data_IF_485474959993
#
_entry.id   IF_485474959993
#
_cell.length_a   1.000
_cell.length_b   1.000
_cell.length_c   1.000
_cell.angle_alpha   90.00
_cell.angle_beta   90.00
_cell.angle_gamma   90.00
#
_symmetry.space_group_name_H-M   'P 1'
#
loop_
_entity.id
_entity.type
_entity.pdbx_description
1 polymer ?
#
# COMPACT_ATOMS: atom_id res chain seq x y z
N UNK A 1 23.43 16.40 -9.58
CA UNK A 1 24.50 15.92 -8.54
C UNK A 1 24.08 14.25 -8.17
N UNK A 2 25.19 13.69 -7.91
CA UNK A 2 25.17 12.07 -7.38
C UNK A 2 24.83 12.62 -5.92
N UNK A 3 23.33 11.55 -5.67
CA UNK A 3 22.93 11.64 -4.40
C UNK A 3 22.77 9.86 -3.57
N UNK A 4 23.67 9.53 -2.28
CA UNK A 4 23.72 8.23 -2.01
C UNK A 4 22.85 8.23 -0.70
N UNK A 5 22.45 6.99 -0.12
CA UNK A 5 22.20 6.66 1.20
C UNK A 5 22.57 5.17 1.58
N UNK A 6 22.91 4.53 2.55
CA UNK A 6 22.67 3.67 3.41
C UNK A 6 21.41 2.79 3.38
N UNK A 7 21.43 1.76 2.74
CA UNK A 7 20.73 0.74 2.72
C UNK A 7 20.43 -0.28 4.07
N UNK A 8 19.31 -0.31 5.11
CA UNK A 8 19.33 -1.34 6.02
C UNK A 8 18.36 -2.09 5.98
N UNK A 9 18.16 -3.31 6.71
CA UNK A 9 16.75 -4.06 6.93
C UNK A 9 16.78 -4.12 8.30
N UNK A 10 15.03 -4.06 8.67
CA UNK A 10 14.69 -4.81 10.06
C UNK A 10 14.99 -4.06 11.10
N UNK A 11 14.25 -4.31 12.57
CA UNK A 11 14.11 -3.45 13.77
C UNK A 11 15.71 -3.27 13.93
N UNK A 12 16.71 -4.01 14.34
CA UNK A 12 17.69 -4.19 14.06
C UNK A 12 18.64 -4.13 13.10
N UNK A 13 18.72 -2.74 13.02
CA UNK A 13 19.17 -2.48 11.37
C UNK A 13 20.80 -2.78 10.79
N UNK A 14 20.63 -3.87 10.14
CA UNK A 14 21.57 -4.91 9.48
C UNK A 14 21.44 -3.89 7.89
N UNK A 15 23.18 -3.72 7.73
CA UNK A 15 23.77 -3.26 6.38
C UNK A 15 23.52 -3.94 5.05
N UNK A 16 22.75 -3.31 4.58
CA UNK A 16 22.38 -4.74 3.18
C UNK A 16 23.46 -3.70 1.90
N UNK A 17 23.78 -2.77 1.73
CA UNK A 17 24.47 -1.92 0.85
C UNK A 17 24.24 -0.53 0.65
N UNK A 18 24.27 0.30 -0.83
CA UNK A 18 24.44 1.33 -1.07
C UNK A 18 23.42 1.88 -2.15
N UNK A 19 22.81 2.67 -1.90
CA UNK A 19 21.98 3.31 -3.14
C UNK A 19 22.35 4.25 -3.79
N UNK A 20 22.53 4.58 -4.81
CA UNK A 20 22.92 5.93 -5.40
C UNK A 20 21.99 6.09 -6.42
N UNK A 21 21.87 7.74 -6.79
CA UNK A 21 20.77 8.13 -7.76
C UNK A 21 21.40 9.30 -8.60
N UNK A 22 21.56 9.82 -9.72
CA UNK A 22 21.69 10.46 -10.37
C UNK A 22 20.80 11.29 -11.51
N UNK A 23 20.47 12.23 -11.69
CA UNK A 23 19.56 13.07 -12.38
C UNK A 23 20.67 13.93 -13.18
N UNK A 24 19.99 13.80 -14.86
CA UNK A 24 20.93 14.12 -15.68
C UNK A 24 19.65 14.51 -16.89
N UNK A 25 19.10 15.89 -16.73
CA UNK A 25 18.46 16.51 -17.41
C UNK A 25 16.71 15.74 -17.18
N UNK A 26 16.25 15.16 -17.88
CA UNK A 26 14.95 14.36 -17.70
C UNK A 26 14.83 12.67 -17.30
N UNK A 27 16.24 12.45 -17.79
CA UNK A 27 16.48 10.71 -17.18
C UNK A 27 17.18 10.78 -16.06
N UNK A 28 16.23 9.82 -15.07
CA UNK A 28 17.08 9.32 -13.55
C UNK A 28 17.29 8.09 -13.59
N UNK A 29 18.49 8.06 -12.93
CA UNK A 29 19.18 6.64 -13.06
C UNK A 29 19.64 5.80 -11.62
N UNK A 30 19.37 4.76 -11.27
CA UNK A 30 19.76 4.32 -9.80
C UNK A 30 21.03 3.63 -9.74
N UNK A 31 21.69 3.50 -9.01
CA UNK A 31 22.52 1.94 -8.97
C UNK A 31 23.06 1.72 -7.29
N UNK A 32 22.51 0.12 -7.10
CA UNK A 32 22.88 -0.17 -6.45
C UNK A 32 24.16 -0.95 -6.03
N UNK A 33 24.68 -1.31 -4.33
CA UNK A 33 25.71 -2.47 -4.53
C UNK A 33 25.57 -3.07 -2.69
N UNK A 34 25.48 -4.17 -3.98
CA UNK A 34 25.21 -5.11 -2.26
C UNK A 34 26.55 -4.94 -1.31
N UNK A 35 26.62 -5.14 -0.34
CA UNK A 35 28.28 -5.12 0.65
C UNK A 35 28.40 -6.11 0.81
N UNK A 36 29.93 -6.72 0.86
CA UNK A 36 29.83 -7.94 1.38
C UNK A 36 29.58 -8.66 2.85
N UNK A 37 29.43 -7.47 3.55
CA UNK A 37 28.72 -8.05 5.12
C UNK A 37 27.33 -9.07 4.88
N UNK A 38 26.24 -8.23 3.94
CA UNK A 38 25.30 -8.61 3.36
C UNK A 38 25.62 -10.08 2.64
N UNK A 39 26.26 -10.05 1.68
CA UNK A 39 26.50 -10.89 0.96
C UNK A 39 27.24 -12.10 1.40
N UNK A 40 27.73 -12.26 2.68
CA UNK A 40 28.16 -12.86 3.37
C UNK A 40 26.99 -13.71 4.59
N UNK A 41 25.94 -12.77 4.59
CA UNK A 41 25.20 -13.11 5.83
C UNK A 41 24.43 -14.16 5.22
N UNK A 42 23.57 -15.14 6.95
CA UNK A 42 23.69 -16.39 6.44
C UNK A 42 21.77 -16.29 6.48
N UNK A 43 21.59 -15.20 6.77
CA UNK A 43 20.01 -14.70 6.00
C UNK A 43 19.60 -13.42 5.17
N UNK A 44 21.03 -13.55 3.98
CA UNK A 44 21.21 -12.82 2.64
C UNK A 44 19.57 -13.14 1.85
N UNK A 45 18.77 -12.17 1.73
CA UNK A 45 18.15 -12.42 0.45
C UNK A 45 18.40 -11.27 -0.56
N UNK A 46 17.39 -11.55 -1.58
CA UNK A 46 17.16 -10.72 -2.42
C UNK A 46 15.73 -9.35 -2.12
N UNK A 47 16.82 -7.79 -2.37
CA UNK A 47 15.86 -7.42 -1.83
C UNK A 47 14.28 -6.76 -2.66
N UNK A 48 14.78 -7.65 -4.32
CA UNK A 48 13.39 -7.53 -5.05
C UNK A 48 13.93 -8.53 -6.58
N UNK A 49 13.09 -9.01 -7.06
CA UNK A 49 13.54 -10.00 -8.31
C UNK A 49 14.67 -8.99 -9.32
N UNK A 50 14.51 -7.37 -9.47
CA UNK A 50 15.32 -6.51 -10.17
C UNK A 50 16.60 -6.92 -9.45
N UNK A 51 16.88 -7.10 -8.51
CA UNK A 51 17.69 -6.72 -7.51
C UNK A 51 18.33 -8.24 -6.93
N UNK A 52 19.05 -8.69 -8.02
CA UNK A 52 19.63 -10.19 -7.31
C UNK A 52 20.87 -9.87 -6.86
N UNK A 53 21.09 -10.98 -5.52
CA UNK A 53 22.29 -11.12 -5.10
C UNK A 53 23.94 -10.97 -5.44
N UNK A 54 24.23 -10.43 -6.64
CA UNK A 54 25.62 -10.48 -6.97
C UNK A 54 26.27 -9.19 -6.75
N UNK A 55 27.50 -9.45 -6.57
CA UNK A 55 28.32 -8.59 -6.19
C UNK A 55 28.80 -7.56 -7.45
N UNK A 56 29.11 -6.16 -6.92
CA UNK A 56 29.43 -5.17 -7.87
C UNK A 56 28.23 -4.28 -8.08
N UNK A 57 28.17 -3.08 -8.72
CA UNK A 57 26.95 -2.52 -8.97
C UNK A 57 25.91 -3.04 -9.97
N UNK A 58 24.70 -2.73 -9.69
CA UNK A 58 23.68 -3.12 -10.61
C UNK A 58 22.80 -1.76 -10.94
N UNK A 59 22.53 -1.70 -11.95
CA UNK A 59 22.33 -0.03 -12.55
C UNK A 59 20.55 -0.40 -12.65
N UNK A 60 19.58 0.50 -12.70
CA UNK A 60 18.21 0.86 -13.03
C UNK A 60 17.76 2.16 -13.67
N UNK A 61 16.93 2.24 -14.82
CA UNK A 61 16.71 3.68 -15.18
C UNK A 61 15.37 3.44 -15.37
N UNK A 62 14.46 5.15 -15.00
CA UNK A 62 12.86 4.37 -15.66
C UNK A 62 13.21 4.61 -17.15
N UNK A 63 12.28 3.71 -17.96
CA UNK A 63 12.39 4.10 -19.47
C UNK A 63 11.40 5.14 -19.83
N UNK A 64 10.40 5.53 -19.23
CA UNK A 64 9.18 6.12 -19.02
C UNK A 64 9.19 7.33 -18.12
N UNK A 65 8.06 8.19 -18.38
CA UNK A 65 7.89 9.18 -16.96
C UNK A 65 7.17 8.71 -15.88
N UNK A 66 6.64 7.46 -16.15
CA UNK A 66 5.17 6.76 -15.42
C UNK A 66 6.17 5.36 -14.21
N UNK A 67 7.41 4.98 -15.12
CA UNK A 67 8.21 4.54 -14.18
C UNK A 67 9.33 4.86 -12.73
N UNK A 68 9.50 4.42 -11.22
CA UNK A 68 10.06 4.91 -10.97
C UNK A 68 11.69 4.85 -11.56
N UNK A 69 12.11 5.53 -10.72
CA UNK A 69 13.85 5.64 -11.15
C UNK A 69 14.46 4.59 -9.97
N UNK A 70 13.80 3.98 -9.47
CA UNK A 70 14.54 3.19 -8.66
C UNK A 70 13.94 1.64 -8.75
N UNK A 71 14.69 0.41 -7.99
CA UNK A 71 14.49 -0.98 -8.28
C UNK A 71 13.11 -1.06 -7.22
N UNK A 72 12.27 -1.85 -7.25
CA UNK A 72 11.33 -2.69 -7.48
C UNK A 72 10.99 -2.60 -5.99
N UNK A 73 12.12 -3.02 -4.93
CA UNK A 73 12.00 -2.89 -3.55
C UNK A 73 11.83 -1.68 -2.80
N UNK A 74 12.44 -0.66 -3.81
CA UNK A 74 12.28 0.72 -3.34
C UNK A 74 11.41 1.56 -3.78
N UNK A 75 10.85 1.34 -5.12
CA UNK A 75 9.65 2.00 -5.29
C UNK A 75 8.55 1.55 -4.59
N UNK A 76 8.12 0.30 -4.32
CA UNK A 76 7.32 0.05 -3.38
C UNK A 76 7.29 0.76 -1.89
N UNK A 77 8.45 1.56 -1.67
CA UNK A 77 8.10 2.43 -0.34
C UNK A 77 8.54 4.15 -0.63
N UNK A 78 8.61 4.32 -2.34
CA UNK A 78 8.29 5.60 -1.99
C UNK A 78 6.47 6.32 -2.16
N UNK A 79 6.90 7.56 -1.41
CA UNK A 79 5.65 8.31 -1.98
C UNK A 79 4.82 8.27 -2.36
N UNK A 80 3.81 8.00 -2.97
CA UNK A 80 2.74 8.74 -3.81
C UNK A 80 1.33 9.11 -3.91
N UNK A 81 0.84 9.68 -4.47
CA UNK A 81 -0.38 10.51 -4.41
C UNK A 81 -0.36 11.39 -3.32
N UNK A 82 -0.95 10.97 -2.20
CA UNK A 82 -1.10 11.89 -0.91
C UNK A 82 0.32 12.27 -0.70
N UNK A 83 0.93 11.01 -0.46
CA UNK A 83 2.42 11.50 0.80
C UNK A 83 3.09 12.59 0.12
N UNK A 84 3.50 12.20 -1.90
CA UNK A 84 4.00 13.52 -2.62
C UNK A 84 3.43 14.95 -2.52
N UNK A 85 1.60 15.01 -2.60
CA UNK A 85 1.46 16.47 -2.67
C UNK A 85 1.85 17.03 -0.80
N UNK A 86 1.69 16.43 0.08
CA UNK A 86 1.99 16.73 1.53
C UNK A 86 3.90 17.29 1.29
N UNK A 87 4.51 16.46 0.69
CA UNK A 87 6.04 16.61 0.57
C UNK A 87 6.11 17.89 -0.29
N UNK A 88 5.41 18.22 -1.16
CA UNK A 88 5.55 18.94 -1.78
C UNK A 88 4.82 20.43 -1.38
N UNK A 89 3.84 20.01 -0.48
CA UNK A 89 3.42 21.23 -0.02
C UNK A 89 4.14 22.61 1.06
N UNK A 90 4.79 21.10 2.02
CA UNK A 90 6.01 21.19 2.64
C UNK A 90 7.12 22.70 2.39
N UNK A 91 7.70 21.27 1.36
CA UNK A 91 8.94 22.07 0.70
C UNK A 91 8.84 23.57 0.38
N UNK A 92 7.59 23.61 -0.76
CA UNK A 92 7.44 24.89 -1.00
C UNK A 92 6.58 26.38 -0.08
N UNK A 93 6.12 25.45 0.86
CA UNK A 93 5.91 26.91 2.12
C UNK A 93 7.08 27.03 2.55
N UNK A 94 8.25 26.03 3.22
CA UNK A 94 9.35 26.29 3.83
C UNK A 94 10.42 27.13 2.85
N UNK A 95 10.21 27.17 1.65
CA UNK A 95 11.20 28.19 0.43
C UNK A 95 10.13 29.59 0.52
N UNK A 96 9.06 29.75 0.65
CA UNK A 96 8.53 30.84 0.56
C UNK A 96 8.68 32.02 1.89
N UNK A 97 9.12 30.99 3.31
CA UNK A 97 9.44 31.65 4.24
C UNK A 97 10.70 31.37 5.05
N UNK A 98 11.64 31.50 3.82
CA UNK A 98 13.14 31.43 3.89
C UNK A 98 13.87 30.06 4.83
N UNK A 99 13.28 29.41 5.13
CA UNK A 99 13.75 28.43 6.01
C UNK A 99 14.28 27.44 5.11
N UNK A 100 15.44 27.37 4.98
CA UNK A 100 16.28 26.19 3.96
C UNK A 100 17.50 27.09 3.47
N UNK A 101 18.68 26.60 2.81
CA UNK A 101 19.73 26.83 2.11
C UNK A 101 19.59 27.57 0.99
N UNK A 102 18.87 26.71 0.18
CA UNK A 102 18.63 26.27 -1.29
C UNK A 102 17.58 27.05 -1.86
N UNK A 103 17.15 28.05 -1.94
CA UNK A 103 16.13 28.23 -2.98
C UNK A 103 15.98 28.20 -4.18
N UNK A 104 16.51 27.76 -4.85
CA UNK A 104 17.07 26.97 -6.35
C UNK A 104 16.84 25.51 -6.45
N UNK A 105 16.56 24.86 -5.76
CA UNK A 105 16.39 23.58 -5.70
C UNK A 105 15.04 22.56 -5.82
N UNK A 106 14.63 21.86 -6.85
CA UNK A 106 13.65 21.31 -7.33
C UNK A 106 13.75 19.99 -6.55
N UNK A 107 12.73 19.30 -5.93
CA UNK A 107 12.71 17.92 -5.62
C UNK A 107 12.77 16.94 -6.35
N UNK A 108 13.73 16.15 -6.73
CA UNK A 108 13.72 14.86 -7.48
C UNK A 108 13.11 13.36 -6.73
N UNK A 109 13.02 12.86 -7.64
CA UNK A 109 12.74 11.17 -7.06
C UNK A 109 13.60 11.00 -5.75
N UNK A 110 14.70 11.08 -5.46
CA UNK A 110 15.48 10.72 -4.41
C UNK A 110 15.53 11.28 -3.29
N UNK A 111 15.05 13.14 -3.38
CA UNK A 111 14.42 13.76 -1.90
C UNK A 111 12.89 13.19 -1.34
N UNK A 112 12.43 12.54 -2.89
CA UNK A 112 10.68 11.98 -1.95
C UNK A 112 10.71 11.01 -1.34
N UNK A 113 12.07 10.24 -1.86
CA UNK A 113 12.38 8.44 -1.04
C UNK A 113 12.94 8.97 0.01
N UNK A 114 13.92 9.68 0.66
CA UNK A 114 14.28 10.11 1.55
C UNK A 114 13.52 11.00 2.35
N UNK A 115 12.26 11.36 2.29
CA UNK A 115 11.31 12.51 3.03
C UNK A 115 10.92 11.62 4.04
N UNK A 116 10.35 10.51 3.46
CA UNK A 116 9.70 9.37 4.41
C UNK A 116 10.14 9.31 5.66
N UNK A 117 9.51 9.12 6.52
CA UNK A 117 9.50 8.51 7.91
C UNK A 117 10.44 7.43 7.97
N UNK A 118 11.36 6.94 8.84
CA UNK A 118 12.05 5.60 8.95
C UNK A 118 10.91 4.84 9.66
N UNK A 119 10.58 5.68 10.80
CA UNK A 119 9.31 4.98 11.54
C UNK A 119 7.91 4.15 10.79
N UNK A 120 8.06 5.06 10.30
CA UNK A 120 6.35 4.95 9.20
C UNK A 120 7.01 4.24 7.98
N UNK A 121 7.52 4.02 7.79
CA UNK A 121 8.61 3.78 5.78
C UNK A 121 7.34 1.88 5.88
N UNK A 122 7.05 1.95 4.95
CA UNK A 122 6.47 0.45 5.00
C UNK A 122 7.43 -0.63 4.49
N UNK A 123 7.39 -1.90 5.36
CA UNK A 123 8.09 -3.16 4.99
C UNK A 123 9.45 -2.99 6.02
N UNK A 124 10.37 -3.38 6.12
CA UNK A 124 11.21 -4.18 6.66
C UNK A 124 12.93 -2.74 5.96
N UNK A 125 12.73 -2.15 5.09
CA UNK A 125 13.74 -1.36 4.33
C UNK A 125 13.62 -0.23 5.39
N UNK A 126 15.37 0.84 5.56
CA UNK A 126 15.25 1.51 5.83
C UNK A 126 16.77 2.35 5.40
N UNK A 127 16.55 3.30 5.16
CA UNK A 127 17.35 4.20 4.58
C UNK A 127 18.26 5.31 5.39
N UNK A 128 19.78 5.18 5.38
CA UNK A 128 20.52 6.34 5.91
C UNK A 128 21.05 7.15 5.42
N UNK A 129 21.08 8.55 5.81
CA UNK A 129 21.47 9.35 4.45
C UNK A 129 23.45 9.22 5.04
N UNK A 130 24.13 10.77 4.32
CA UNK A 130 25.08 10.43 4.64
C UNK A 130 25.57 11.27 6.13
N UNK A 131 24.69 11.62 6.69
CA UNK A 131 24.86 12.32 7.67
C UNK A 131 24.92 10.85 8.99
N UNK A 132 24.05 9.87 9.09
CA UNK A 132 24.24 8.83 9.67
C UNK A 132 22.37 8.99 10.64
N UNK A 133 21.66 9.48 9.92
CA UNK A 133 20.51 9.63 10.09
C UNK A 133 19.29 9.10 9.17
N UNK A 134 18.13 8.08 9.95
CA UNK A 134 17.65 7.52 9.06
C UNK A 134 16.18 7.88 8.65
N UNK A 135 16.45 9.30 9.03
CA UNK A 135 15.05 10.00 8.90
C UNK A 135 15.90 11.73 8.77
N UNK A 136 15.25 12.05 7.07
CA UNK A 136 16.58 13.25 7.11
C UNK A 136 15.48 14.32 7.53
N UNK A 137 14.23 14.60 8.17
CA UNK A 137 13.58 15.75 8.14
C UNK A 137 12.47 15.86 9.33
N UNK A 138 12.05 14.59 10.21
CA UNK A 138 11.07 14.68 10.82
C UNK A 138 12.18 15.37 12.48
N UNK A 139 11.32 15.53 13.19
CA UNK A 139 11.46 16.08 14.54
C UNK A 139 11.64 15.14 15.40
N UNK A 140 12.54 14.14 15.72
CA UNK A 140 12.90 12.92 16.98
C UNK A 140 11.84 12.79 17.64
N UNK A 141 10.95 14.21 18.02
CA UNK A 141 10.00 13.68 19.24
C UNK A 141 8.51 13.73 18.76
N UNK A 142 8.57 13.55 17.24
CA UNK A 142 7.22 13.25 16.85
C UNK A 142 7.17 12.37 15.40
N UNK A 143 7.72 11.26 16.11
CA UNK A 143 7.72 10.66 14.72
C UNK A 143 6.12 9.79 13.94
N UNK A 144 5.33 9.31 15.16
CA UNK A 144 4.28 8.78 14.88
C UNK A 144 2.81 8.99 16.09
N UNK A 145 2.03 10.22 15.69
CA UNK A 145 1.27 10.56 16.89
C UNK A 145 0.62 9.22 17.07
N UNK A 146 -0.09 9.23 18.82
CA UNK A 146 -0.75 8.60 18.98
C UNK A 146 -2.40 8.99 19.09
N UNK A 147 -3.23 8.03 18.83
CA UNK A 147 -4.82 8.52 18.63
C UNK A 147 -5.01 9.49 19.35
N UNK A 148 -4.68 10.04 20.45
CA UNK A 148 -5.31 11.60 21.08
C UNK A 148 -5.04 12.63 19.97
N UNK A 149 -3.98 12.89 18.84
CA UNK A 149 -3.25 14.18 18.10
C UNK A 149 -4.23 13.82 16.83
N UNK A 150 -5.40 12.96 16.69
CA UNK A 150 -5.80 12.51 15.56
C UNK A 150 -7.17 13.60 15.25
N UNK A 151 -7.97 14.70 15.97
CA UNK A 151 -8.43 16.02 15.76
C UNK A 151 -7.22 16.75 14.71
N UNK A 152 -6.41 17.06 15.43
CA UNK A 152 -5.08 17.73 14.78
C UNK A 152 -4.94 17.43 13.21
N UNK A 153 -4.36 16.05 13.09
CA UNK A 153 -4.34 15.73 11.70
C UNK A 153 -5.29 15.64 10.64
N UNK A 154 -6.71 15.31 11.56
CA UNK A 154 -7.88 15.59 10.39
C UNK A 154 -7.92 17.02 10.38
N UNK A 155 -7.50 17.56 10.94
CA UNK A 155 -7.54 19.50 10.58
C UNK A 155 -6.54 20.01 9.60
N UNK A 156 -5.26 19.29 9.68
CA UNK A 156 -4.17 19.59 9.02
C UNK A 156 -3.95 18.83 7.78
N UNK A 157 -4.91 18.14 7.51
CA UNK A 157 -5.74 17.13 6.44
C UNK A 157 -6.85 17.87 5.66
N UNK A 158 -7.30 18.25 5.91
CA UNK A 158 -8.60 18.96 5.50
C UNK A 158 -8.07 20.29 4.95
N UNK A 159 -6.85 21.34 5.99
CA UNK A 159 -6.76 22.35 5.57
C UNK A 159 -5.90 22.33 4.19
N UNK A 160 -4.88 21.12 3.62
CA UNK A 160 -4.33 20.90 2.61
C UNK A 160 -5.19 20.37 1.22
N UNK A 161 -6.55 19.34 1.71
CA UNK A 161 -7.28 19.82 0.54
C UNK A 161 -7.88 21.11 0.08
N UNK A 162 -8.02 22.13 1.16
CA UNK A 162 -8.58 23.47 1.00
C UNK A 162 -7.85 24.32 0.80
N UNK A 163 -6.29 24.24 0.19
CA UNK A 163 -5.34 24.74 -0.18
C UNK A 163 -5.41 26.13 0.76
N UNK A 164 -5.48 25.91 2.57
CA UNK A 164 -5.52 27.03 3.17
C UNK A 164 -4.68 26.24 4.62
N UNK A 165 -3.79 25.44 4.19
CA UNK A 165 -2.56 24.50 5.21
C UNK A 165 -1.86 25.99 5.65
N UNK A 166 -1.19 25.85 7.27
CA UNK A 166 -0.18 26.38 7.61
C UNK A 166 0.74 25.92 7.90
N UNK A 167 2.15 26.18 7.88
CA UNK A 167 3.33 26.14 8.32
C UNK A 167 3.26 24.25 9.68
N UNK A 168 2.71 25.06 10.65
CA UNK A 168 2.12 23.95 11.20
C UNK A 168 1.25 22.84 11.33
N UNK A 169 0.53 22.99 10.06
CA UNK A 169 -0.32 21.27 9.32
C UNK A 169 0.45 20.61 8.80
N UNK A 170 1.39 21.62 8.25
CA UNK A 170 2.55 20.62 7.34
C UNK A 170 3.48 19.92 8.09
N UNK A 171 4.21 20.50 9.47
CA UNK A 171 4.58 19.88 10.40
C UNK A 171 4.36 19.26 11.04
N UNK A 172 2.84 18.91 11.41
CA UNK A 172 2.27 17.97 11.92
C UNK A 172 1.96 16.78 11.09
N UNK A 173 2.11 16.80 9.55
CA UNK A 173 2.02 15.53 8.42
C UNK A 173 3.48 15.23 8.33
N UNK A 174 4.60 16.39 8.25
CA UNK A 174 5.57 15.87 7.97
C UNK A 174 5.96 14.43 8.65
N UNK A 175 6.22 13.42 7.58
CA UNK A 175 7.13 12.08 8.43
C UNK A 175 5.77 11.37 8.44
N UNK A 176 4.47 11.61 9.19
CA UNK A 176 3.19 10.76 9.34
C UNK A 176 2.25 10.23 8.24
N UNK A 177 2.20 11.69 7.20
CA UNK A 177 1.58 11.61 6.62
C UNK A 177 1.92 11.06 5.07
N UNK A 178 3.06 10.84 5.24
CA UNK A 178 3.88 10.77 3.58
C UNK A 178 4.20 9.21 2.88
N UNK A 179 4.53 8.33 4.48
CA UNK A 179 5.10 6.90 3.91
C UNK A 179 3.83 6.21 3.67
N UNK A 180 2.66 6.63 3.22
CA UNK A 180 1.41 5.42 2.30
C UNK A 180 1.38 5.99 0.91
N UNK A 181 0.80 4.84 0.39
CA UNK A 181 0.67 5.06 -0.69
C UNK A 181 -1.05 5.34 -1.44
N UNK A 182 -1.45 5.94 -2.46
CA UNK A 182 -2.85 6.38 -2.76
C UNK A 182 -3.05 7.90 -2.81
N UNK A 183 -4.28 8.20 -3.24
CA UNK A 183 -4.52 9.43 -3.35
C UNK A 183 -5.18 10.06 -2.43
N UNK A 184 -6.04 9.78 -1.28
CA UNK A 184 -6.82 10.17 0.08
C UNK A 184 -6.37 10.16 0.88
N UNK A 185 -6.29 11.03 1.92
CA UNK A 185 -5.52 12.03 3.27
C UNK A 185 -6.05 10.15 3.68
N UNK A 186 -4.44 10.31 4.49
CA UNK A 186 -4.40 9.18 5.58
C UNK A 186 -2.88 9.99 5.96
N UNK A 187 -2.66 8.88 7.34
CA UNK A 187 -1.61 8.85 8.41
C UNK A 187 -1.24 7.98 9.00
N UNK A 188 0.35 7.37 8.93
CA UNK A 188 0.50 6.61 10.22
C UNK A 188 -0.16 7.00 11.47
N UNK A 189 -0.27 6.10 12.77
CA UNK A 189 -0.73 6.65 13.90
C UNK A 189 -0.30 5.56 14.70
N UNK A 190 -0.02 5.83 16.07
CA UNK A 190 -0.56 4.19 16.96
C UNK A 190 -1.36 4.17 17.86
N UNK A 191 -1.93 2.99 17.26
CA UNK A 191 -3.18 3.00 17.75
C UNK A 191 -3.06 2.46 19.61
N UNK A 192 -4.43 2.58 20.37
CA UNK A 192 -4.27 2.40 21.92
C UNK A 192 -3.94 1.00 22.45
N UNK A 193 -3.49 0.04 21.22
CA UNK A 193 -2.77 -1.20 22.49
C UNK A 193 -1.23 -0.69 21.35
N UNK A 194 -0.83 0.67 21.26
CA UNK A 194 0.48 1.13 20.72
C UNK A 194 1.00 0.09 19.36
N UNK A 195 0.20 -0.53 18.69
CA UNK A 195 0.43 -0.83 17.17
C UNK A 195 0.72 0.18 16.11
N UNK A 196 1.79 0.20 15.36
CA UNK A 196 1.35 1.07 13.86
C UNK A 196 0.16 0.48 13.22
N UNK A 197 -0.66 1.65 13.20
CA UNK A 197 -1.58 1.76 12.30
C UNK A 197 -1.90 2.83 11.16
N UNK A 198 -2.62 2.60 10.35
CA UNK A 198 -3.32 4.08 9.08
C UNK A 198 -4.48 4.50 9.42
N UNK A 199 -3.84 5.78 10.03
CA UNK A 199 -5.21 6.49 9.89
C UNK A 199 -5.85 7.10 8.33
N UNK A 200 -6.96 6.41 7.84
CA UNK A 200 -7.86 7.18 6.96
C UNK A 200 -8.95 8.50 6.77
N UNK A 201 -8.81 9.32 6.27
CA UNK A 201 -9.59 10.55 6.57
C UNK A 201 -10.60 10.09 5.44
N UNK A 202 -12.00 11.29 5.73
CA UNK A 202 -12.90 11.53 4.83
C UNK A 202 -12.15 12.61 3.94
N UNK A 203 -12.40 12.68 2.70
CA UNK A 203 -12.00 13.73 1.94
C UNK A 203 -12.77 14.84 1.60
N UNK A 204 -13.04 16.18 1.44
CA UNK A 204 -13.66 16.98 1.23
C UNK A 204 -14.18 16.82 0.31
N UNK A 205 -14.20 16.21 -0.98
CA UNK A 205 -15.38 15.68 -2.20
C UNK A 205 -16.19 14.41 -2.12
N UNK A 206 -16.26 14.01 -0.77
CA UNK A 206 -16.87 12.47 -0.77
C UNK A 206 -18.21 12.48 -0.88
N UNK A 207 -19.17 11.84 -1.24
CA UNK A 207 -20.62 12.33 -1.19
C UNK A 207 -21.22 11.54 -0.64
N UNK A 208 -20.62 10.15 -0.02
CA UNK A 208 -20.37 9.11 0.81
C UNK A 208 -19.79 8.82 1.89
N UNK A 209 -19.34 7.81 2.75
CA UNK A 209 -18.64 7.80 3.53
C UNK A 209 -17.65 6.54 3.16
N UNK A 210 -16.44 7.22 2.59
CA UNK A 210 -15.46 5.82 1.66
C UNK A 210 -15.20 5.36 3.19
N UNK A 211 -14.75 5.54 4.27
CA UNK A 211 -14.37 5.41 6.01
C UNK A 211 -15.25 3.97 5.96
N UNK A 212 -16.32 3.99 6.25
CA UNK A 212 -17.49 2.90 6.54
C UNK A 212 -16.98 1.75 5.36
N UNK A 213 -17.22 2.04 3.75
CA UNK A 213 -17.14 1.78 2.94
C UNK A 213 -15.89 0.84 3.06
N UNK A 214 -14.90 1.19 3.22
CA UNK A 214 -13.55 0.00 3.30
C UNK A 214 -13.35 -0.74 4.75
N UNK A 215 -13.97 -0.24 6.03
CA UNK A 215 -14.14 -0.72 7.33
C UNK A 215 -15.06 -2.25 7.11
N UNK A 216 -16.54 -1.38 6.10
CA UNK A 216 -17.52 -2.62 6.07
C UNK A 216 -16.58 -3.51 5.12
N UNK A 217 -16.16 -3.26 4.27
CA UNK A 217 -15.32 -4.42 3.28
C UNK A 217 -14.50 -5.36 3.62
N UNK A 218 -13.54 -4.76 4.38
CA UNK A 218 -12.50 -5.89 5.26
C UNK A 218 -13.17 -6.56 6.34
N UNK A 219 -14.02 -5.91 7.27
CA UNK A 219 -15.09 -6.97 7.99
C UNK A 219 -15.92 -7.80 7.37
N UNK A 220 -16.45 -7.31 6.07
CA UNK A 220 -17.09 -8.87 4.71
C UNK A 220 -16.02 -9.62 4.61
N UNK A 221 -15.46 -9.29 4.53
CA UNK A 221 -13.81 -10.21 3.60
C UNK A 221 -13.43 -11.07 4.71
N UNK A 222 -13.20 -10.71 5.96
CA UNK A 222 -12.85 -11.90 7.32
C UNK A 222 -14.25 -12.67 6.87
N UNK A 223 -15.28 -12.73 7.29
CA UNK A 223 -16.30 -13.31 7.01
C UNK A 223 -16.49 -14.10 6.18
N UNK A 224 -15.60 -13.71 5.09
CA UNK A 224 -15.71 -14.67 3.95
C UNK A 224 -14.35 -15.83 3.65
N UNK A 225 -13.91 -15.49 4.99
CA UNK A 225 -12.95 -16.36 5.02
C UNK A 225 -11.32 -15.87 4.64
N UNK A 226 -11.20 -14.44 3.99
CA UNK A 226 -10.27 -14.11 3.59
C UNK A 226 -9.35 -13.16 4.74
N UNK A 227 -7.91 -13.60 4.55
CA UNK A 227 -7.33 -12.73 5.84
C UNK A 227 -6.88 -11.39 5.12
N UNK A 228 -7.43 -10.75 6.11
CA UNK A 228 -7.90 -9.44 6.07
C UNK A 228 -7.14 -8.65 6.71
N UNK A 229 -6.88 -7.42 6.46
CA UNK A 229 -6.36 -6.29 7.70
C UNK A 229 -7.68 -5.82 9.06
N UNK A 230 -6.86 -6.26 10.15
CA UNK A 230 -7.95 -5.28 11.36
C UNK A 230 -8.14 -4.27 10.87
N UNK A 231 -9.24 -3.42 10.98
CA UNK A 231 -10.05 -2.56 10.92
C UNK A 231 -11.20 -2.08 11.69
N UNK A 232 -11.31 -0.53 12.11
CA UNK A 232 -12.81 -0.05 12.60
C UNK A 232 -12.64 1.29 12.34
N UNK A 233 -14.07 1.75 12.42
CA UNK A 233 -14.09 3.23 12.70
C UNK A 233 -14.28 3.54 14.18
N UNK A 234 -13.47 4.56 14.12
CA UNK A 234 -13.12 5.63 15.00
C UNK A 234 -13.63 6.69 14.87
N UNK A 235 -14.67 7.55 15.91
CA UNK A 235 -14.93 8.97 16.13
C UNK A 235 -13.88 9.91 16.41
N UNK A 236 -13.71 10.75 15.39
CA UNK A 236 -13.22 12.44 16.23
C UNK A 236 -13.24 13.30 15.95
N UNK A 237 -14.56 13.81 16.92
CA UNK A 237 -15.07 14.90 16.93
C UNK A 237 -15.97 14.99 16.29
N UNK A 238 -16.71 13.80 15.77
CA UNK A 238 -17.94 13.92 14.93
C UNK A 238 -17.42 13.17 13.56
N UNK A 239 -16.08 13.15 13.76
CA UNK A 239 -16.07 12.88 12.08
C UNK A 239 -14.92 11.20 12.15
N UNK A 240 -15.78 10.31 11.22
CA UNK A 240 -15.51 9.18 10.81
C UNK A 240 -14.18 8.39 10.74
N UNK A 241 -13.62 7.66 11.29
CA UNK A 241 -11.42 7.56 10.63
C UNK A 241 -11.98 6.48 10.76
N UNK A 242 -11.34 5.80 9.39
CA UNK A 242 -10.94 4.58 9.62
C UNK A 242 -9.46 4.12 9.91
N UNK A 243 -9.57 3.91 10.99
CA UNK A 243 -8.11 2.71 11.66
C UNK A 243 -7.70 1.15 11.09
N UNK A 244 -6.61 1.28 10.46
CA UNK A 244 -6.46 -0.08 10.27
C UNK A 244 -4.85 -0.78 10.42
N UNK A 245 -4.87 -1.41 11.42
CA UNK A 245 -3.53 -2.10 11.47
C UNK A 245 -2.73 -2.33 10.61
N UNK A 246 -1.30 -2.15 10.93
CA UNK A 246 -0.58 -2.56 9.84
C UNK A 246 0.08 -3.90 10.09
N UNK A 247 0.24 -4.60 8.96
CA UNK A 247 0.53 -6.04 8.59
C UNK A 247 2.03 -6.52 8.61
N UNK A 248 2.83 -5.03 8.22
CA UNK A 248 3.94 -5.31 7.58
C UNK A 248 5.13 -4.83 9.19
N UNK A 249 4.29 -5.17 10.61
CA UNK A 249 4.56 -4.95 11.93
C UNK A 249 4.39 -5.99 12.31
N UNK A 250 5.01 -6.58 13.42
CA UNK A 250 4.96 -7.67 14.67
C UNK A 250 5.61 -7.27 15.83
N UNK A 251 4.90 -6.35 16.60
CA UNK A 251 5.41 -5.91 17.63
C UNK A 251 6.52 -4.90 17.15
N UNK A 252 7.66 -4.81 17.74
CA UNK A 252 8.72 -4.00 17.25
C UNK A 252 9.30 -4.69 16.24
N UNK A 253 8.92 -5.69 15.25
CA UNK A 253 9.67 -6.49 14.25
C UNK A 253 8.76 -5.71 12.76
N UNK A 254 10.11 -5.95 12.16
CA UNK A 254 9.84 -5.27 10.87
C UNK A 254 9.77 -5.93 9.88
N UNK A 255 8.50 -5.99 8.98
CA UNK A 255 8.40 -7.61 8.19
C UNK A 255 8.77 -6.58 6.53
N UNK A 256 10.09 -7.64 5.64
CA UNK A 256 9.55 -7.25 4.47
C UNK A 256 8.85 -7.02 3.71
N UNK A 257 8.49 -6.25 2.80
CA UNK A 257 7.02 -6.17 2.17
C UNK A 257 7.35 -5.80 0.74
N UNK A 258 7.00 -6.66 -0.21
CA UNK A 258 6.67 -6.02 -1.38
C UNK A 258 5.31 -6.32 -2.26
N UNK A 259 5.33 -5.66 -3.41
CA UNK A 259 3.49 -5.63 -3.90
C UNK A 259 4.18 -6.52 -5.14
N UNK A 260 2.73 -6.96 -5.34
CA UNK A 260 2.46 -8.13 -6.82
C UNK A 260 2.89 -6.66 -8.15
N UNK A 261 3.00 -5.91 -8.17
CA UNK A 261 3.52 -4.77 -9.14
C UNK A 261 4.90 -5.09 -9.21
N UNK A 262 5.64 -5.30 -8.11
CA UNK A 262 7.29 -5.30 -7.87
C UNK A 262 7.82 -7.03 -8.25
N UNK A 263 6.88 -7.92 -7.55
CA UNK A 263 6.98 -9.31 -8.16
C UNK A 263 7.41 -9.66 -9.69
N UNK A 264 6.02 -9.25 -9.91
CA UNK A 264 6.10 -9.44 -10.88
C UNK A 264 6.97 -8.40 -12.41
N UNK A 265 7.27 -7.78 -11.32
CA UNK A 265 8.51 -6.48 -12.25
C UNK A 265 7.08 -6.10 -13.75
N UNK A 266 6.40 -5.63 -13.16
CA UNK A 266 5.17 -5.28 -13.85
C UNK A 266 4.90 -3.93 -14.49
N UNK A 267 5.21 -4.05 -16.29
CA UNK A 267 5.06 -2.48 -16.90
C UNK A 267 3.72 -1.89 -17.25
N UNK A 268 4.00 -0.62 -17.27
CA UNK A 268 3.12 0.17 -17.48
C UNK A 268 1.84 0.04 -18.50
N UNK A 269 1.96 0.06 -19.31
CA UNK A 269 1.64 -0.72 -20.72
C UNK A 269 1.11 -1.94 -20.76
N UNK A 270 1.39 -2.99 -19.97
CA UNK A 270 0.78 -4.48 -19.70
C UNK A 270 -0.31 -4.46 -19.14
N UNK A 271 -1.39 -5.26 -19.48
CA UNK A 271 -2.33 -5.60 -18.36
C UNK A 271 -1.73 -7.31 -17.87
N UNK A 272 -2.65 -7.28 -16.06
CA UNK A 272 -1.80 -8.30 -15.93
C UNK A 272 -3.63 -8.60 -14.66
N UNK A 273 -3.35 -10.11 -14.99
CA UNK A 273 -4.68 -11.12 -14.12
C UNK A 273 -4.43 -11.58 -13.39
N UNK A 274 -5.76 -11.98 -12.32
CA UNK A 274 -5.34 -12.88 -11.05
C UNK A 274 -4.60 -14.20 -11.37
N UNK A 275 -4.47 -15.03 -12.84
CA UNK A 275 -3.32 -15.88 -12.66
C UNK A 275 -2.21 -15.79 -13.32
N UNK A 276 -2.13 -14.35 -13.44
CA UNK A 276 -0.38 -14.11 -13.06
C UNK A 276 0.10 -14.00 -11.51
N UNK A 277 -0.71 -13.38 -10.84
CA UNK A 277 -0.28 -13.73 -9.51
C UNK A 277 -0.35 -14.93 -8.85
N UNK A 278 -1.02 -15.64 -9.41
CA UNK A 278 -1.32 -16.86 -9.10
C UNK A 278 -0.44 -17.83 -9.27
N UNK A 279 0.23 -17.33 -10.15
CA UNK A 279 1.86 -18.33 -10.86
C UNK A 279 2.84 -17.76 -10.19
N UNK A 280 2.95 -16.73 -10.44
CA UNK A 280 3.69 -15.94 -8.97
C UNK A 280 3.79 -16.48 -7.41
N UNK A 281 2.75 -16.83 -6.87
CA UNK A 281 2.52 -17.61 -5.57
C UNK A 281 3.18 -18.85 -5.52
N UNK A 282 2.36 -19.44 -6.93
CA UNK A 282 3.34 -21.13 -6.98
C UNK A 282 5.09 -21.32 -7.28
N UNK A 283 5.62 -19.82 -7.62
CA UNK A 283 6.70 -20.03 -7.39
C UNK A 283 7.71 -19.71 -6.11
N UNK A 284 6.87 -18.77 -5.61
CA UNK A 284 7.64 -18.05 -4.63
C UNK A 284 7.03 -18.34 -2.68
N UNK A 285 5.65 -19.19 -3.13
CA UNK A 285 5.09 -19.32 -1.31
C UNK A 285 5.33 -20.60 -0.85
N UNK A 286 5.76 -20.45 0.20
CA UNK A 286 5.93 -22.16 0.69
C UNK A 286 4.58 -22.45 1.77
N UNK A 287 3.47 -21.94 1.32
CA UNK A 287 2.30 -22.17 1.19
C UNK A 287 1.35 -22.11 0.05
N UNK A 288 1.74 -22.13 -1.30
CA UNK A 288 1.19 -21.80 -2.42
C UNK A 288 -0.03 -22.58 -2.30
N UNK A 289 -0.50 -23.46 -1.84
CA UNK A 289 -2.36 -24.07 -1.91
C UNK A 289 -3.13 -22.59 -1.02
N UNK A 290 -2.45 -22.84 0.33
CA UNK A 290 -3.13 -21.62 1.18
C UNK A 290 -3.53 -20.44 0.81
N UNK A 291 -2.27 -19.76 -0.38
CA UNK A 291 -2.25 -18.48 -0.41
C UNK A 291 -2.92 -18.40 -2.27
N UNK A 292 -2.87 -19.09 -3.04
CA UNK A 292 -3.43 -19.55 -4.13
C UNK A 292 -5.35 -19.66 -3.51
N UNK A 293 -5.84 -20.54 -2.85
CA UNK A 293 -7.03 -20.35 -2.22
C UNK A 293 -7.44 -18.81 -1.43
N UNK A 294 -6.65 -18.47 -0.77
CA UNK A 294 -6.89 -16.74 -0.40
C UNK A 294 -6.96 -15.82 -1.73
N UNK A 295 -6.23 -16.11 -2.56
CA UNK A 295 -6.30 -15.05 -3.72
C UNK A 295 -7.29 -15.57 -4.50
N UNK A 296 -8.20 -16.74 -4.87
CA UNK A 296 -9.00 -16.92 -5.19
C UNK A 296 -10.82 -16.45 -4.97
N UNK A 297 -10.48 -16.36 -3.42
CA UNK A 297 -11.54 -15.69 -2.40
C UNK A 297 -11.53 -14.46 -2.90
N UNK A 298 -10.32 -13.56 -2.83
CA UNK A 298 -10.15 -11.99 -2.93
C UNK A 298 -10.99 -11.74 -4.51
N UNK A 299 -10.52 -12.44 -5.28
CA UNK A 299 -10.92 -12.40 -6.86
C UNK A 299 -12.62 -12.17 -6.83
N UNK A 300 -13.59 -13.32 -6.25
CA UNK A 300 -14.65 -13.23 -6.22
C UNK A 300 -15.50 -11.92 -5.23
N UNK A 301 -14.20 -11.85 -4.17
CA UNK A 301 -14.82 -11.04 -3.41
C UNK A 301 -15.07 -9.67 -3.81
N UNK A 302 -13.59 -9.20 -4.51
CA UNK A 302 -13.62 -7.95 -5.62
C UNK A 302 -14.74 -7.94 -6.40
N UNK A 303 -14.77 -8.60 -7.36
CA UNK A 303 -15.96 -8.62 -8.04
C UNK A 303 -17.90 -8.40 -6.91
N UNK A 304 -17.83 -9.39 -6.43
CA UNK A 304 -19.32 -9.29 -5.41
C UNK A 304 -19.57 -7.41 -4.66
N UNK A 305 -18.30 -7.19 -4.24
CA UNK A 305 -18.34 -5.66 -3.89
C UNK A 305 -18.39 -4.62 -4.65
N UNK A 306 -17.98 -4.82 -6.17
CA UNK A 306 -17.50 -3.73 -7.24
C UNK A 306 -16.34 -3.36 -6.77
N UNK A 307 -15.15 -3.94 -6.22
CA UNK A 307 -13.76 -3.03 -6.24
C UNK A 307 -13.15 -3.45 -7.44
N UNK A 308 -13.62 -2.86 -8.27
CA UNK A 308 -12.88 -2.51 -9.76
C UNK A 308 -11.49 -1.77 -9.50
N UNK A 309 -11.25 -1.07 -8.67
CA UNK A 309 -9.50 -0.54 -7.99
C UNK A 309 -8.52 -1.26 -7.34
N UNK A 310 -9.13 -2.89 -8.01
CA UNK A 310 -8.11 -3.77 -7.01
C UNK A 310 -6.57 -3.82 -8.53
N UNK A 311 -5.65 -3.23 -8.04
CA UNK A 311 -4.68 -3.18 -8.95
C UNK A 311 -3.36 -3.89 -8.03
N UNK A 312 -2.32 -4.43 -9.39
CA UNK A 312 -1.31 -5.47 -8.75
C UNK A 312 -0.39 -4.54 -7.21
N UNK A 313 -0.20 -3.46 -6.98
CA UNK A 313 -0.16 -3.03 -6.21
C UNK A 313 -0.85 -3.37 -4.58
N UNK A 314 -2.45 -3.58 -4.71
CA UNK A 314 -3.39 -4.06 -3.76
C UNK A 314 -3.12 -5.07 -3.36
N UNK A 315 -1.95 -6.47 -3.86
CA UNK A 315 -1.49 -7.52 -3.52
C UNK A 315 -0.31 -7.64 -2.81
N UNK A 316 -0.05 -7.56 -1.89
CA UNK A 316 0.95 -7.45 -1.10
C UNK A 316 1.57 -9.00 -0.65
N UNK A 317 2.85 -9.06 -0.65
CA UNK A 317 3.71 -9.83 -0.13
C UNK A 317 4.45 -9.50 1.18
N UNK A 318 4.96 -10.95 1.76
CA UNK A 318 5.81 -10.80 3.33
C UNK A 318 6.55 -11.59 3.28
N UNK A 319 8.17 -11.05 3.42
CA UNK A 319 9.39 -11.88 3.10
C UNK A 319 9.24 -12.70 4.46
N UNK A 320 9.52 -14.11 4.00
CA UNK A 320 9.74 -15.19 5.68
C UNK A 320 11.14 -15.57 5.57
N UNK A 321 11.52 -16.50 5.05
CA UNK A 321 13.12 -16.78 5.25
C UNK A 321 13.09 -17.64 4.18
N UNK A 322 14.82 -17.76 3.45
CA UNK A 322 14.78 -18.40 2.02
C UNK A 322 14.17 -17.75 1.37
N UNK A 323 14.21 -16.80 1.16
CA UNK A 323 13.80 -16.03 -0.55
C UNK A 323 12.40 -16.33 -0.62
N UNK A 324 11.72 -16.70 0.35
CA UNK A 324 10.27 -17.14 0.42
C UNK A 324 9.33 -15.85 0.21
N UNK A 325 7.74 -15.99 0.01
CA UNK A 325 7.27 -14.75 -0.17
C UNK A 325 5.60 -15.40 0.25
N UNK A 326 5.10 -14.95 1.18
CA UNK A 326 3.73 -15.44 1.51
C UNK A 326 2.80 -14.51 1.24
N UNK A 327 1.48 -14.28 0.85
CA UNK A 327 0.89 -13.39 0.56
C UNK A 327 -0.21 -12.62 1.86
N UNK A 328 0.23 -11.50 1.68
CA UNK A 328 -0.05 -10.59 2.81
C UNK A 328 -1.39 -10.43 3.42
N UNK A 329 -2.22 -10.04 4.32
CA UNK A 329 -3.66 -9.92 4.42
C UNK A 329 -3.94 -9.01 3.51
N UNK A 330 -5.14 -9.00 2.82
CA UNK A 330 -6.30 -7.78 2.07
C UNK A 330 -6.45 -7.00 2.61
N UNK A 331 -6.00 -5.50 2.05
CA UNK A 331 -6.06 -4.33 2.51
C UNK A 331 -6.85 -3.89 1.00
N UNK A 332 -6.95 -1.87 1.41
CA UNK A 332 -7.39 -1.46 0.29
C UNK A 332 -8.76 -1.54 -0.30
N UNK A 333 -9.74 -2.47 0.58
CA UNK A 333 -10.83 -2.88 -0.46
C UNK A 333 -11.84 -2.00 -0.53
N UNK A 334 -12.42 -1.63 -1.43
CA UNK A 334 -13.31 -0.46 -1.73
C UNK A 334 -14.47 -0.90 -2.51
N UNK A 335 -15.72 -0.37 -1.93
CA UNK A 335 -16.98 -0.81 -3.03
C UNK A 335 -17.12 0.43 -3.53
N UNK A 336 -16.87 -0.04 -5.07
CA UNK A 336 -17.50 1.29 -5.70
C UNK A 336 -19.17 1.69 -6.56
N UNK A 337 -20.05 1.51 -6.03
CA UNK A 337 -21.37 1.71 -6.61
C UNK A 337 -21.54 2.44 -7.72
N UNK A 338 -20.82 3.43 -8.10
CA UNK A 338 -20.59 4.07 -8.88
C UNK A 338 -20.13 3.88 -10.17
N UNK A 339 -19.02 2.81 -10.53
CA UNK A 339 -18.27 2.27 -11.30
C UNK A 339 -18.91 1.29 -12.45
N UNK A 340 -18.65 1.42 -13.47
CA UNK A 340 -18.61 0.09 -14.37
C UNK A 340 -18.28 -1.24 -13.38
N UNK A 341 -18.64 -2.48 -13.40
CA UNK A 341 -17.71 -3.26 -13.07
C UNK A 341 -16.49 -4.20 -14.26
N UNK A 342 -15.87 -3.07 -14.58
CA UNK A 342 -14.47 -3.06 -15.12
C UNK A 342 -13.49 -3.55 -14.37
N UNK A 343 -12.66 -4.31 -14.12
CA UNK A 343 -11.33 -4.73 -12.81
C UNK A 343 -10.31 -4.14 -13.81
N UNK A 344 -9.40 -4.21 -12.99
CA UNK A 344 -7.99 -3.16 -13.16
C UNK A 344 -6.74 -4.64 -13.08
N UNK A 345 -7.02 -5.54 -12.28
CA UNK A 345 -6.67 -6.72 -11.94
C UNK A 345 -7.66 -7.64 -13.10
N UNK A 346 -7.20 -8.53 -14.43
CA UNK A 346 -8.20 -9.11 -14.89
C UNK A 346 -8.71 -10.19 -14.52
N UNK A 347 -9.39 -11.05 -14.45
CA UNK A 347 -9.79 -12.13 -13.98
C UNK A 347 -8.95 -13.69 -14.75
N UNK A 348 -8.90 -13.62 -15.84
CA UNK A 348 -7.52 -14.20 -16.51
C UNK A 348 -7.15 -13.52 -17.95
N UNK A 349 -6.15 -13.93 -18.64
CA UNK A 349 -5.67 -12.77 -20.11
C UNK A 349 -6.60 -13.05 -20.98
N UNK A 350 -7.87 -14.24 -20.66
CA UNK A 350 -8.81 -14.30 -21.71
C UNK A 350 -10.05 -13.11 -21.52
N UNK A 351 -10.48 -12.86 -20.25
CA UNK A 351 -11.21 -12.83 -19.58
C UNK A 351 -11.52 -10.76 -20.08
N UNK A 352 -10.27 -10.23 -20.06
CA UNK A 352 -11.00 -8.55 -20.68
C UNK A 352 -11.07 -8.23 -19.29
N UNK A 353 -11.80 -6.92 -19.11
CA UNK A 353 -11.69 -6.19 -17.79
C UNK A 353 -12.94 -6.09 -16.94
N UNK A 354 -14.01 -6.94 -18.13
CA UNK A 354 -15.22 -7.00 -17.44
C UNK A 354 -15.66 -8.45 -16.30
N UNK A 355 -15.85 -8.01 -14.88
CA UNK A 355 -15.84 -8.67 -13.80
C UNK A 355 -17.36 -10.04 -14.12
N UNK A 356 -16.73 -11.14 -14.31
CA UNK A 356 -17.63 -12.25 -14.24
C UNK A 356 -17.67 -13.47 -13.46
N UNK A 357 -18.41 -13.81 -12.39
CA UNK A 357 -18.25 -14.87 -12.01
C UNK A 357 -18.34 -16.50 -11.87
N UNK A 358 -18.73 -16.79 -13.33
CA UNK A 358 -18.41 -18.03 -14.31
C UNK A 358 -17.22 -18.00 -14.94
N UNK A 359 -16.84 -16.76 -15.31
CA UNK A 359 -15.21 -16.41 -15.73
C UNK A 359 -14.56 -17.40 -14.12
N UNK A 360 -14.68 -16.63 -13.52
CA UNK A 360 -13.78 -17.30 -12.12
C UNK A 360 -14.06 -18.33 -11.67
N UNK A 361 -14.82 -18.59 -11.96
CA UNK A 361 -15.27 -20.74 -11.67
C UNK A 361 -14.70 -21.19 -12.81
N UNK A 362 -14.55 -20.90 -13.79
CA UNK A 362 -14.01 -21.82 -14.78
C UNK A 362 -12.61 -21.63 -14.73
N UNK A 363 -11.90 -21.08 -14.57
CA UNK A 363 -10.57 -21.16 -14.17
C UNK A 363 -9.99 -21.16 -12.48
N UNK A 364 -11.08 -21.47 -11.65
CA UNK A 364 -10.85 -22.00 -10.39
C UNK A 364 -9.80 -23.22 -10.18
N UNK A 365 -9.13 -23.99 -11.08
CA UNK A 365 -8.19 -24.72 -11.32
C UNK A 365 -6.85 -24.41 -10.98
N UNK A 366 -6.78 -22.89 -11.83
CA UNK A 366 -5.69 -22.46 -11.92
C UNK A 366 -5.41 -21.62 -10.72
N UNK A 367 -6.39 -22.16 -9.39
CA UNK A 367 -5.75 -21.77 -8.06
C UNK A 367 -5.91 -22.96 -7.19
N UNK A 368 -5.68 -24.36 -7.63
CA UNK A 368 -5.64 -25.79 -7.20
C UNK A 368 -7.01 -25.96 -6.56
N UNK A 369 -8.10 -25.32 -6.93
CA UNK A 369 -9.21 -25.11 -6.34
C UNK A 369 -10.28 -26.16 -7.10
N UNK A 370 -10.81 -27.07 -6.69
CA UNK A 370 -11.81 -28.26 -8.07
C UNK A 370 -13.09 -27.32 -8.29
N UNK A 371 -13.95 -27.21 -9.30
CA UNK A 371 -15.13 -26.38 -9.30
C UNK A 371 -15.75 -26.94 -8.41
N UNK A 372 -16.23 -27.64 -8.42
CA UNK A 372 -16.99 -28.29 -7.17
C UNK A 372 -17.16 -27.71 -5.79
N UNK A 373 -15.73 -27.45 -4.87
CA UNK A 373 -15.70 -26.58 -4.02
C UNK A 373 -15.76 -25.27 -4.34
N UNK A 374 -15.15 -24.86 -5.70
CA UNK A 374 -14.94 -23.17 -5.71
C UNK A 374 -16.65 -22.82 -5.56
N UNK A 375 -17.43 -23.79 -6.00
CA UNK A 375 -18.86 -23.23 -6.27
C UNK A 375 -19.47 -23.31 -4.89
N UNK A 376 -19.03 -24.06 -3.87
CA UNK A 376 -19.52 -24.05 -2.55
C UNK A 376 -19.38 -22.72 -1.58
N UNK A 377 -18.03 -22.54 -2.08
CA UNK A 377 -17.37 -21.09 -1.49
C UNK A 377 -17.86 -19.88 -2.14
N UNK A 378 -18.38 -19.59 -3.20
CA UNK A 378 -18.88 -18.88 -3.95
C UNK A 378 -20.05 -18.71 -3.39
N UNK A 379 -21.03 -19.62 -3.12
CA UNK A 379 -22.30 -19.85 -2.38
C UNK A 379 -21.98 -19.33 -1.14
N UNK A 380 -21.30 -19.64 -0.53
CA UNK A 380 -21.04 -19.20 1.07
C UNK A 380 -20.84 -17.68 1.45
N UNK A 381 -19.72 -17.28 0.31
CA UNK A 381 -19.37 -16.23 0.32
C UNK A 381 -20.63 -14.84 -0.63
N UNK A 382 -21.97 -15.80 -1.22
CA UNK A 382 -22.81 -14.59 -1.62
C UNK A 382 -23.80 -14.56 -0.74
N UNK A 383 -23.66 -15.41 0.21
CA UNK A 383 -24.66 -15.96 1.41
C UNK A 383 -24.17 -14.80 2.60
N UNK A 384 -22.89 -14.67 3.00
CA UNK A 384 -22.41 -13.40 4.04
C UNK A 384 -22.24 -12.11 3.34
N UNK A 385 -22.40 -12.12 2.02
CA UNK A 385 -21.84 -10.47 1.10
C UNK A 385 -23.58 -10.48 1.16
N UNK A 386 -24.49 -10.50 0.81
CA UNK A 386 -25.86 -10.42 1.76
C UNK A 386 -26.50 -9.61 2.33
N UNK A 387 -25.58 -10.07 3.63
CA UNK A 387 -25.73 -9.44 4.93
C UNK A 387 -25.05 -8.11 5.17
N UNK A 388 -24.70 -7.70 4.04
CA UNK A 388 -23.65 -6.17 4.09
C UNK A 388 -24.62 -5.18 4.69
N UNK A 389 -25.35 -5.29 4.79
CA UNK A 389 -26.62 -3.79 5.66
C UNK A 389 -26.60 -3.63 7.12
N UNK A 390 -27.22 -5.15 7.68
CA UNK A 390 -27.04 -5.33 8.74
C UNK A 390 -25.19 -5.04 9.50
N UNK A 391 -24.22 -5.20 8.71
CA UNK A 391 -22.73 -5.13 9.54
C UNK A 391 -22.62 -3.84 9.02
N UNK A 392 -22.96 -3.14 8.20
CA UNK A 392 -22.94 -1.71 7.69
C UNK A 392 -23.41 -0.29 8.65
N UNK A 393 -24.85 -0.96 9.07
CA UNK A 393 -25.56 -0.53 10.49
C UNK A 393 -24.40 -0.82 11.95
N UNK A 394 -24.30 -1.86 11.71
CA UNK A 394 -23.79 -2.20 13.31
C UNK A 394 -22.22 -1.23 13.23
N UNK A 395 -21.84 -0.90 12.28
CA UNK A 395 -20.40 -0.20 11.71
C UNK A 395 -20.86 1.23 12.31
N UNK A 396 -22.11 1.63 12.07
CA UNK A 396 -22.69 2.83 12.44
C UNK A 396 -22.62 3.88 11.18
N UNK A 397 -22.69 3.17 10.15
CA UNK A 397 -23.04 3.73 8.86
C UNK A 397 -24.35 3.82 8.52
N UNK A 398 -24.68 5.79 8.63
CA UNK A 398 -25.78 5.95 8.02
C UNK A 398 -26.59 5.81 7.17
N UNK A 399 -27.89 5.78 7.38
CA UNK A 399 -29.28 5.03 5.94
C UNK A 399 -29.00 5.62 4.42
N UNK A 400 -28.39 6.67 4.51
CA UNK A 400 -27.94 7.50 3.64
C UNK A 400 -27.22 7.01 2.83
N UNK A 401 -26.02 6.82 3.41
CA UNK A 401 -24.82 5.86 2.58
C UNK A 401 -24.66 4.67 2.48
N UNK A 402 -25.90 3.54 3.38
CA UNK A 402 -26.20 2.24 3.16
C UNK A 402 -27.21 2.82 1.74
N UNK A 403 -27.78 3.16 1.71
CA UNK A 403 -28.50 3.36 0.04
C UNK A 403 -27.56 3.49 -0.94
N UNK A 404 -26.93 4.39 -1.10
CA UNK A 404 -25.52 4.64 -2.14
C UNK A 404 -25.12 4.04 -2.17
N UNK A 405 -24.65 2.57 -1.18
CA UNK A 405 -23.26 1.04 -1.68
C UNK A 405 -23.83 0.04 -2.16
N UNK A 406 -25.56 0.54 -1.72
CA UNK A 406 -26.34 -1.08 -2.54
C UNK A 406 -26.21 -1.45 -3.83
N UNK A 407 -25.70 -0.50 -4.97
CA UNK A 407 -25.46 -0.81 -6.47
C UNK A 407 -24.22 -1.56 -6.31
N UNK A 408 -23.18 -1.62 -5.61
CA UNK A 408 -22.12 -2.36 -4.90
C UNK A 408 -22.49 -3.69 -4.77
N UNK A 409 -22.90 -3.75 -4.09
CA UNK A 409 -23.63 -5.01 -3.42
C UNK A 409 -24.53 -5.91 -3.65
N UNK A 410 -25.03 -5.63 -4.33
CA UNK A 410 -26.38 -5.94 -5.18
C UNK A 410 -26.19 -6.49 -6.84
N UNK A 411 -24.89 -7.20 -6.76
CA UNK A 411 -24.65 -7.96 -8.12
C UNK A 411 -25.54 -9.25 -8.71
N UNK A 412 -25.82 -7.93 -9.95
CA UNK A 412 -26.23 -8.95 -10.49
C UNK A 412 -25.47 -9.49 -12.12
N UNK A 413 -25.60 -10.79 -12.39
CA UNK A 413 -25.17 -11.37 -13.67
C UNK A 413 -25.65 -10.01 -14.68
N UNK A 414 -24.69 -10.08 -15.58
CA UNK A 414 -24.84 -9.57 -16.85
C UNK A 414 -25.74 -10.00 -17.92
#
# INVERSE_FOLDING_TARGET
MKKECTVFVGENPIEVGKLSYEKKGQKSTSAFLYSDSWLRNPNQFALSPDLPLISGYQFHSARTSDESAFFACFSDVEPDGWGKMVIQRDFAKQRKDGVGNDRAALLDDFDYLMWISDFSRIGAIRLRDSEGIFQRRADLKRQTPPLIELPQLLRASKAIEENQETLNDLEYLRGVGTSLGGLRPKCSIIDADGNLAIGKFPSVGDTRSIVHGEVLALHLAKRCGIDAASSQVIDSDGIPVALIKRFDRNGPKRLMYLSANSLLQAKSHQQYSYEDIASLIRTISPKAKYDLGQLWRRMIFNILINNVDDHLKNHGFLHTTDDQWVLAPAFDLNPFPDKMRALKTWISPQSGEFASLDEALAISKSFELPNKEAKVILSEMRSIVSTWKSIAQNLGTNAHDIDQYAPAFEYQEP
#
